data_IF_401717937859
#
_entry.id   IF_401717937859
#
_cell.length_a   1.000
_cell.length_b   1.000
_cell.length_c   1.000
_cell.angle_alpha   90.00
_cell.angle_beta   90.00
_cell.angle_gamma   90.00
#
_symmetry.space_group_name_H-M   'P 1'
#
loop_
_entity.id
_entity.type
_entity.pdbx_description
1 polymer ?
#
# COMPACT_ATOMS: atom_id res chain seq x y z
N UNK A 1 -28.92 20.46 -16.21
CA UNK A 1 -27.33 20.91 -16.10
C UNK A 1 -26.82 19.72 -15.09
N UNK A 2 -26.27 18.86 -16.45
CA UNK A 2 -25.25 17.92 -15.73
C UNK A 2 -23.96 18.44 -14.87
N UNK A 3 -23.78 18.28 -13.13
CA UNK A 3 -23.05 18.62 -12.59
C UNK A 3 -21.73 17.48 -12.67
N UNK A 4 -20.58 17.77 -13.53
CA UNK A 4 -19.54 16.78 -14.14
C UNK A 4 -18.69 16.19 -13.18
N UNK A 5 -18.91 14.58 -13.14
CA UNK A 5 -18.47 13.66 -11.61
C UNK A 5 -17.03 14.09 -11.56
N UNK A 6 -16.48 14.87 -12.67
CA UNK A 6 -14.80 14.78 -13.17
C UNK A 6 -13.96 15.65 -11.81
N UNK A 7 -14.38 16.28 -10.57
CA UNK A 7 -13.74 16.57 -9.64
C UNK A 7 -12.90 15.98 -8.93
N UNK A 8 -12.91 14.54 -8.80
CA UNK A 8 -12.25 13.54 -7.77
C UNK A 8 -11.11 12.59 -8.20
N UNK A 9 -11.25 12.46 -9.57
CA UNK A 9 -10.04 11.86 -10.36
C UNK A 9 -9.08 12.09 -10.87
N UNK A 10 -8.22 12.51 -9.99
CA UNK A 10 -6.81 12.59 -10.60
C UNK A 10 -6.23 11.69 -11.87
N UNK A 11 -6.28 11.68 -12.29
CA UNK A 11 -5.48 11.46 -14.07
C UNK A 11 -5.84 9.29 -13.86
N UNK A 12 -6.69 8.39 -13.58
CA UNK A 12 -6.29 6.99 -13.68
C UNK A 12 -5.63 7.22 -15.39
N UNK A 13 -4.83 6.93 -15.48
CA UNK A 13 -4.09 6.42 -17.09
C UNK A 13 -4.85 5.10 -17.36
N UNK A 14 -4.79 5.36 -18.42
CA UNK A 14 -5.82 3.50 -19.58
C UNK A 14 -4.50 2.80 -18.84
N UNK A 15 -3.59 3.23 -18.06
CA UNK A 15 -2.58 1.80 -17.17
C UNK A 15 -2.83 0.91 -16.29
N UNK A 16 -3.93 1.86 -15.63
CA UNK A 16 -4.09 1.41 -14.47
C UNK A 16 -6.06 0.50 -14.72
N UNK A 17 -6.39 0.56 -15.50
CA UNK A 17 -7.50 -0.22 -15.75
C UNK A 17 -7.69 -1.42 -15.21
N UNK A 18 -6.44 -2.53 -15.94
CA UNK A 18 -6.63 -3.79 -16.08
C UNK A 18 -5.99 -4.58 -14.43
N UNK A 19 -5.16 -3.29 -13.72
CA UNK A 19 -4.75 -3.65 -12.38
C UNK A 19 -6.43 -3.89 -11.38
N UNK A 20 -7.42 -3.11 -11.57
CA UNK A 20 -8.68 -3.12 -11.38
C UNK A 20 -9.59 -4.50 -11.78
N UNK A 21 -9.22 -5.03 -12.48
CA UNK A 21 -10.04 -6.13 -12.64
C UNK A 21 -8.98 -7.36 -12.14
N UNK A 22 -7.76 -7.31 -11.99
CA UNK A 22 -6.98 -8.63 -11.16
C UNK A 22 -7.54 -8.38 -10.09
N UNK A 23 -7.81 -7.35 -9.01
CA UNK A 23 -8.55 -7.12 -7.68
C UNK A 23 -9.43 -7.96 -7.15
N UNK A 24 -9.15 -8.69 -5.83
CA UNK A 24 -10.09 -9.51 -5.82
C UNK A 24 -11.28 -8.89 -5.08
N UNK A 25 -12.85 -8.59 -5.09
CA UNK A 25 -13.80 -8.26 -4.65
C UNK A 25 -14.52 -8.73 -3.48
N UNK A 26 -14.22 -10.03 -2.87
CA UNK A 26 -14.66 -10.27 -1.78
C UNK A 26 -13.73 -10.44 -0.47
N UNK A 27 -13.76 -11.06 0.24
CA UNK A 27 -12.68 -11.32 1.38
C UNK A 27 -12.34 -13.25 1.09
N UNK A 28 -13.01 -13.79 0.20
CA UNK A 28 -12.85 -15.18 0.24
C UNK A 28 -11.74 -14.95 -0.97
N UNK A 29 -11.76 -14.51 -1.86
CA UNK A 29 -11.07 -14.22 -2.77
C UNK A 29 -9.61 -13.83 -2.63
N UNK A 30 -9.38 -13.07 -1.20
CA UNK A 30 -8.35 -12.29 -0.79
C UNK A 30 -7.52 -13.15 -0.41
N UNK A 31 -6.33 -13.26 -0.99
CA UNK A 31 -5.28 -14.60 -0.67
C UNK A 31 -4.47 -14.25 0.24
N UNK A 32 -4.07 -14.61 1.72
CA UNK A 32 -2.86 -14.02 2.55
C UNK A 32 -3.44 -13.25 3.47
N UNK A 33 -2.53 -12.62 4.28
CA UNK A 33 -3.32 -11.99 5.59
C UNK A 33 -4.37 -12.64 6.34
N UNK A 34 -4.22 -13.99 6.86
CA UNK A 34 -5.04 -14.51 7.04
C UNK A 34 -5.43 -13.92 8.72
N UNK A 35 -4.66 -13.49 9.76
CA UNK A 35 -5.03 -13.37 10.57
C UNK A 35 -6.16 -12.01 10.28
N UNK A 36 -5.54 -11.18 9.24
CA UNK A 36 -6.30 -9.69 9.52
C UNK A 36 -7.59 -10.14 8.55
N UNK A 37 -7.40 -10.83 7.37
CA UNK A 37 -8.82 -11.81 6.84
C UNK A 37 -9.91 -12.06 8.20
N UNK A 38 -9.80 -12.71 8.56
CA UNK A 38 -9.95 -13.65 9.73
C UNK A 38 -11.19 -12.60 10.94
N UNK A 39 -10.14 -11.67 11.31
CA UNK A 39 -10.78 -10.71 12.46
C UNK A 39 -11.95 -9.35 11.46
N UNK A 40 -11.38 -9.29 10.80
CA UNK A 40 -12.52 -8.52 9.74
C UNK A 40 -13.68 -8.98 9.50
N UNK A 41 -13.75 -10.38 8.64
CA UNK A 41 -14.75 -11.04 8.73
C UNK A 41 -16.05 -11.10 9.47
N UNK A 42 -14.90 -11.36 11.09
CA UNK A 42 -16.01 -11.05 12.28
C UNK A 42 -16.81 -9.95 12.16
N UNK A 43 -16.14 -8.84 12.22
CA UNK A 43 -16.04 -7.33 12.40
C UNK A 43 -17.59 -7.08 11.70
N UNK A 44 -17.12 -7.14 10.33
CA UNK A 44 -17.87 -7.18 9.21
C UNK A 44 -19.21 -7.67 9.19
N UNK A 45 -19.39 -9.09 9.65
CA UNK A 45 -20.52 -9.77 9.42
C UNK A 45 -21.36 -9.41 10.83
N UNK A 46 -20.83 -8.75 11.84
CA UNK A 46 -21.48 -8.60 12.80
C UNK A 46 -21.80 -6.84 12.64
N UNK A 47 -21.53 -5.98 11.74
CA UNK A 47 -21.95 -4.53 11.43
C UNK A 47 -23.27 -5.24 10.34
N UNK A 48 -22.60 -6.15 9.12
CA UNK A 48 -24.17 -6.16 8.56
C UNK A 48 -24.97 -6.68 9.11
N UNK A 49 -25.35 -7.74 10.15
CA UNK A 49 -26.06 -8.26 10.98
C UNK A 49 -27.26 -7.03 12.23
N UNK A 50 -26.31 -6.12 12.42
CA UNK A 50 -27.33 -4.99 12.97
C UNK A 50 -27.32 -3.85 12.00
N UNK A 51 -27.43 -3.98 11.18
CA UNK A 51 -27.40 -2.60 10.11
C UNK A 51 -26.79 -1.19 10.40
N UNK A 52 -25.88 -1.65 10.92
CA UNK A 52 -24.77 -0.25 11.65
C UNK A 52 -23.80 -0.19 10.92
N UNK A 53 -23.27 1.26 10.82
CA UNK A 53 -22.01 1.26 10.39
C UNK A 53 -20.52 0.48 10.95
N UNK A 54 -19.69 -0.10 10.07
CA UNK A 54 -18.42 -0.70 11.04
C UNK A 54 -17.69 0.48 11.89
N UNK A 55 -16.63 0.26 12.54
CA UNK A 55 -16.13 0.29 13.09
C UNK A 55 -14.75 1.28 12.41
N UNK A 56 -14.43 2.72 12.55
CA UNK A 56 -13.20 2.81 12.11
C UNK A 56 -12.27 1.87 11.50
N UNK A 57 -11.36 1.79 10.92
CA UNK A 57 -10.44 1.07 10.27
C UNK A 57 -9.43 1.67 10.05
N UNK A 58 -8.16 1.02 10.35
CA UNK A 58 -6.91 1.56 9.80
C UNK A 58 -5.80 0.08 9.55
N UNK A 59 -5.60 0.74 8.14
CA UNK A 59 -4.45 -0.29 7.35
C UNK A 59 -3.19 -0.05 7.22
N UNK A 60 -2.26 -0.64 7.88
CA UNK A 60 -1.01 -0.02 7.73
C UNK A 60 -0.08 -1.03 7.65
N UNK A 61 0.70 -0.48 7.10
CA UNK A 61 2.10 -1.77 6.08
C UNK A 61 3.02 -1.21 5.11
N UNK A 62 4.18 -1.63 4.61
CA UNK A 62 4.54 -1.54 3.20
C UNK A 62 3.61 -1.19 2.15
N UNK A 63 4.01 -0.15 1.04
CA UNK A 63 3.49 -0.27 0.06
C UNK A 63 3.20 -1.38 -0.83
N UNK A 64 2.13 -1.49 -1.73
CA UNK A 64 1.92 -2.43 -2.48
C UNK A 64 1.40 -3.78 -1.73
N UNK A 65 1.06 -3.73 -0.39
CA UNK A 65 0.35 -5.36 0.28
C UNK A 65 -1.58 -5.67 0.19
N UNK A 66 -2.00 -4.25 -0.93
CA UNK A 66 -3.18 -4.15 -0.96
C UNK A 66 -4.26 -3.92 -0.22
N UNK A 67 -3.94 -2.43 0.71
CA UNK A 67 -4.43 -1.28 1.87
C UNK A 67 -5.78 -1.48 0.84
N UNK A 68 -5.76 -0.65 0.01
CA UNK A 68 -6.47 -0.08 -0.96
C UNK A 68 -8.01 -1.24 -1.56
N UNK A 69 -7.22 -2.06 -2.09
CA UNK A 69 -7.67 -3.48 -2.11
C UNK A 69 -8.57 -4.06 -1.18
N UNK A 70 -8.31 -3.94 0.38
CA UNK A 70 -9.19 -4.14 1.22
C UNK A 70 -9.90 -3.43 1.70
N UNK A 71 -9.94 -2.00 1.51
CA UNK A 71 -10.97 -0.82 1.56
C UNK A 71 -12.03 -1.14 0.78
N UNK A 72 -11.96 -1.76 -0.60
CA UNK A 72 -13.00 -1.66 -1.25
C UNK A 72 -13.68 -2.89 -1.29
N UNK A 73 -13.09 -4.23 -0.29
CA UNK A 73 -13.19 -5.74 -0.41
C UNK A 73 -14.07 -5.02 1.04
N UNK A 74 -14.13 -4.07 2.18
CA UNK A 74 -14.92 -4.07 2.95
C UNK A 74 -16.26 -3.34 2.55
N UNK A 75 -16.10 -2.40 1.69
CA UNK A 75 -17.23 -2.04 1.32
C UNK A 75 -18.45 -2.94 0.61
N UNK A 76 -17.61 -3.49 -0.01
CA UNK A 76 -18.31 -4.65 -1.17
C UNK A 76 -19.06 -6.00 -0.35
N UNK A 77 -18.04 -5.96 1.01
CA UNK A 77 -18.89 -7.03 1.87
C UNK A 77 -20.20 -6.35 2.92
N UNK A 78 -19.93 -4.91 2.87
CA UNK A 78 -20.80 -4.49 3.76
C UNK A 78 -21.98 -3.91 3.02
N UNK A 79 -22.40 -4.31 1.43
CA UNK A 79 -22.84 -3.65 0.35
C UNK A 79 -23.29 -2.20 0.53
N UNK A 80 -22.05 -1.42 0.33
CA UNK A 80 -22.29 0.10 0.93
C UNK A 80 -21.30 0.99 -0.29
N UNK A 81 -21.58 1.97 -0.13
CA UNK A 81 -20.87 3.14 -1.49
C UNK A 81 -19.74 3.02 -0.78
N UNK A 82 -18.16 3.04 -1.83
CA UNK A 82 -16.70 3.60 -0.87
C UNK A 82 -16.91 4.74 -1.82
N UNK A 83 -16.10 6.06 -0.95
CA UNK A 83 -15.42 6.79 -1.66
C UNK A 83 -14.16 7.31 -1.24
N UNK A 84 -13.12 7.27 -2.44
CA UNK A 84 -11.47 7.41 -2.33
C UNK A 84 -11.12 8.82 -2.32
N UNK A 85 -10.36 8.47 -1.29
CA UNK A 85 -9.27 10.12 -1.76
C UNK A 85 -7.89 10.08 -0.69
N UNK A 86 -7.00 10.57 -1.10
CA UNK A 86 -5.99 10.51 -0.22
C UNK A 86 -5.51 11.46 0.46
N UNK A 87 -4.57 11.66 1.63
CA UNK A 87 -4.68 12.87 2.68
C UNK A 87 -3.63 13.92 1.80
N UNK A 88 -3.13 13.70 0.69
CA UNK A 88 -2.25 14.78 -0.25
C UNK A 88 -3.35 15.47 -0.88
N UNK A 89 -5.04 14.83 -1.37
CA UNK A 89 -5.77 15.46 -2.08
C UNK A 89 -6.66 16.21 -1.30
N UNK A 90 -6.49 16.14 -0.02
CA UNK A 90 -7.33 16.84 1.26
C UNK A 90 -6.26 18.35 1.94
N UNK A 91 -6.32 19.26 0.61
CA UNK A 91 -5.47 20.49 1.28
C UNK A 91 -6.32 21.28 2.71
N UNK A 92 -7.45 21.19 2.39
CA UNK A 92 -8.34 21.94 3.32
C UNK A 92 -9.10 21.55 4.19
N UNK A 93 -9.76 22.08 5.27
CA UNK A 93 -11.17 21.75 5.69
C UNK A 93 -12.63 21.45 5.11
N UNK A 94 -12.87 22.57 4.12
CA UNK A 94 -13.99 22.48 3.35
C UNK A 94 -13.24 21.58 2.57
N UNK A 95 -12.21 20.91 1.81
CA UNK A 95 -12.57 19.97 1.46
C UNK A 95 -12.57 18.45 1.81
N UNK A 96 -12.64 18.33 3.39
CA UNK A 96 -12.89 17.31 3.73
C UNK A 96 -14.57 17.48 4.45
N UNK A 97 -15.17 18.70 4.34
CA UNK A 97 -16.20 18.72 4.92
C UNK A 97 -16.99 18.40 3.88
N UNK A 98 -16.81 18.88 2.19
CA UNK A 98 -17.43 18.02 1.17
C UNK A 98 -17.49 16.71 1.02
N UNK A 99 -16.50 16.41 1.42
CA UNK A 99 -16.58 14.65 0.89
C UNK A 99 -17.56 14.04 2.05
N UNK A 100 -17.46 14.46 3.28
CA UNK A 100 -18.07 13.64 4.27
C UNK A 100 -19.73 14.02 4.61
N UNK A 101 -20.18 15.62 3.79
CA UNK A 101 -21.68 15.89 3.65
C UNK A 101 -22.22 15.14 2.29
N UNK A 102 -21.69 14.59 1.74
CA UNK A 102 -21.50 14.06 0.51
C UNK A 102 -21.81 12.32 0.51
N UNK A 103 -21.61 11.61 1.76
CA UNK A 103 -21.18 10.48 2.25
C UNK A 103 -23.20 9.89 2.77
N UNK A 104 -23.79 8.83 1.61
CA UNK A 104 -24.98 7.81 2.86
C UNK A 104 -24.29 7.24 3.87
N UNK A 105 -25.45 6.96 4.47
CA UNK A 105 -25.72 5.91 5.39
C UNK A 105 -24.76 4.64 5.81
N UNK A 106 -23.78 4.68 6.73
CA UNK A 106 -22.83 3.47 6.38
C UNK A 106 -22.18 3.44 5.61
N UNK A 107 -22.26 4.58 4.46
CA UNK A 107 -20.83 4.39 3.52
C UNK A 107 -19.64 4.65 3.80
N UNK A 108 -18.62 4.03 2.98
CA UNK A 108 -17.26 4.17 3.41
C UNK A 108 -16.72 5.12 3.07
N UNK A 109 -15.50 6.25 3.97
CA UNK A 109 -14.47 6.71 3.38
C UNK A 109 -13.56 6.30 3.78
N UNK A 110 -12.50 6.35 2.34
CA UNK A 110 -11.07 5.91 2.38
C UNK A 110 -10.32 6.52 2.02
N UNK A 111 -9.21 6.88 2.72
CA UNK A 111 -8.21 8.20 2.97
C UNK A 111 -6.75 7.15 2.89
N UNK A 112 -6.22 7.51 1.56
CA UNK A 112 -4.81 6.57 1.54
C UNK A 112 -3.87 7.69 1.61
N UNK A 113 -3.05 7.00 2.48
CA UNK A 113 -1.58 8.21 2.95
C UNK A 113 -2.13 9.24 4.12
N UNK A 114 -3.28 8.72 4.81
CA UNK A 114 -3.69 9.23 5.78
C UNK A 114 -2.99 10.51 6.67
N UNK A 115 -1.53 9.52 6.65
CA UNK A 115 -0.43 10.32 7.53
C UNK A 115 -0.08 11.95 7.04
N UNK A 116 -0.70 11.97 5.73
CA UNK A 116 -0.30 13.34 5.05
C UNK A 116 -1.12 14.30 5.24
N UNK A 117 -2.12 14.18 5.81
CA UNK A 117 -2.75 15.17 6.22
C UNK A 117 -2.83 16.26 7.27
N UNK A 118 -2.89 17.17 7.11
CA UNK A 118 -2.48 18.98 7.88
C UNK A 118 -3.28 18.66 9.22
N UNK A 119 -2.50 19.12 10.67
CA UNK A 119 -3.35 19.05 11.51
C UNK A 119 -4.65 19.53 11.49
N UNK A 120 -4.97 20.41 10.70
CA UNK A 120 -6.29 21.48 10.75
C UNK A 120 -6.91 20.82 10.15
N UNK A 121 -7.38 19.85 9.37
CA UNK A 121 -7.93 19.02 8.50
C UNK A 121 -8.37 17.50 9.89
N UNK A 122 -6.76 17.09 10.03
CA UNK A 122 -7.36 15.68 11.09
C UNK A 122 -8.09 16.38 12.24
N UNK A 123 -8.32 17.79 12.89
CA UNK A 123 -8.67 17.93 14.21
C UNK A 123 -10.46 18.20 13.75
N UNK A 124 -10.91 18.29 12.05
CA UNK A 124 -11.95 18.24 11.88
C UNK A 124 -12.67 16.94 11.92
N UNK A 125 -11.52 15.93 11.09
CA UNK A 125 -11.77 14.44 11.49
C UNK A 125 -12.11 13.81 13.07
N UNK A 126 -11.58 14.31 14.38
CA UNK A 126 -11.77 14.27 15.11
C UNK A 126 -13.42 13.77 15.60
N UNK A 127 -13.29 14.79 15.15
CA UNK A 127 -15.39 15.20 15.48
C UNK A 127 -16.21 14.52 15.00
N UNK A 128 -15.71 14.39 13.47
CA UNK A 128 -16.73 13.53 12.59
C UNK A 128 -16.05 11.82 12.88
N UNK A 129 -15.47 11.44 13.31
CA UNK A 129 -15.44 10.00 14.05
C UNK A 129 -16.08 9.39 15.23
N UNK A 130 -15.70 10.89 16.25
CA UNK A 130 -16.35 10.35 17.54
C UNK A 130 -18.05 10.89 17.22
N UNK A 131 -18.42 12.24 16.62
CA UNK A 131 -19.38 12.59 17.16
C UNK A 131 -20.31 12.26 15.74
N UNK A 132 -19.95 11.89 14.95
CA UNK A 132 -20.55 12.20 13.63
C UNK A 132 -21.09 13.72 13.10
N UNK A 133 -20.15 14.39 13.61
CA UNK A 133 -20.86 15.97 13.38
C UNK A 133 -19.23 16.40 12.78
N UNK A 134 -19.78 17.56 12.00
CA UNK A 134 -18.64 19.05 11.86
C UNK A 134 -18.87 20.31 12.41
N UNK A 135 -18.07 20.73 12.82
CA UNK A 135 -18.23 22.37 13.41
C UNK A 135 -17.39 22.81 12.67
N UNK A 136 -18.09 23.73 11.68
CA UNK A 136 -18.03 24.83 10.74
C UNK A 136 -17.71 26.27 11.21
N UNK A 137 -17.41 26.97 11.21
CA UNK A 137 -16.88 28.53 11.66
C UNK A 137 -17.31 29.06 10.28
N UNK A 138 -18.94 29.83 10.66
CA UNK A 138 -19.18 30.70 9.27
C UNK A 138 -18.67 32.35 9.57
N UNK A 139 -17.84 33.37 8.48
CA UNK A 139 -17.85 34.84 9.29
C UNK A 139 -16.72 34.57 9.44
N UNK A 140 -16.28 35.82 9.73
CA UNK A 140 -15.08 36.45 10.21
C UNK A 140 -15.07 37.59 11.47
N UNK A 141 -13.93 37.36 12.74
CA UNK A 141 -13.90 38.02 13.19
C UNK A 141 -14.85 37.95 14.65
N UNK A 142 -15.15 38.74 15.31
CA UNK A 142 -16.12 38.56 16.66
C UNK A 142 -17.52 38.30 16.25
N UNK A 143 -17.77 38.45 15.18
CA UNK A 143 -19.07 37.81 14.27
C UNK A 143 -19.26 36.53 13.69
N UNK A 144 -18.16 35.89 13.62
CA UNK A 144 -18.23 34.33 13.22
C UNK A 144 -19.04 33.44 14.30
N UNK A 145 -19.82 32.41 13.77
CA UNK A 145 -20.91 31.56 14.21
C UNK A 145 -20.26 29.97 14.24
N UNK A 146 -20.35 29.04 15.06
CA UNK A 146 -20.34 27.76 15.07
C UNK A 146 -21.32 27.33 14.40
N UNK A 147 -21.27 27.04 13.56
CA UNK A 147 -22.78 25.96 12.92
C UNK A 147 -22.35 24.28 12.57
N UNK A 148 -22.99 23.61 13.97
CA UNK A 148 -22.77 21.91 14.07
C UNK A 148 -23.74 21.39 12.67
N UNK A 149 -23.05 20.67 11.62
CA UNK A 149 -24.11 19.89 10.89
C UNK A 149 -23.31 17.92 11.46
N UNK A 150 -24.80 17.61 11.26
CA UNK A 150 -24.58 16.29 11.41
C UNK A 150 -24.50 15.64 10.48
N UNK A 151 -23.84 14.49 10.68
CA UNK A 151 -22.84 13.71 9.68
C UNK A 151 -23.97 12.24 9.24
N UNK A 152 -24.13 11.65 8.20
CA UNK A 152 -24.66 10.01 8.50
C UNK A 152 -23.25 9.31 9.41
N UNK A 153 -24.21 8.15 9.75
CA UNK A 153 -23.06 7.63 10.31
C UNK A 153 -22.06 6.41 9.05
N UNK A 154 -21.01 6.69 8.74
CA UNK A 154 -20.28 6.13 8.29
C UNK A 154 -18.27 5.76 8.74
N UNK A 155 -17.91 4.81 7.90
CA UNK A 155 -16.69 4.19 8.16
C UNK A 155 -15.88 4.62 7.68
N UNK A 156 -14.72 5.10 8.07
CA UNK A 156 -13.63 5.87 8.05
C UNK A 156 -12.45 4.48 7.87
N UNK A 157 -12.12 4.41 6.56
CA UNK A 157 -11.00 3.58 6.16
C UNK A 157 -9.36 4.23 6.27
N UNK A 158 -8.83 4.60 6.81
CA UNK A 158 -7.37 5.27 6.78
C UNK A 158 -6.24 4.27 6.10
N UNK A 159 -5.38 4.42 5.73
CA UNK A 159 -4.13 3.56 4.90
C UNK A 159 -2.75 4.49 5.13
N UNK A 160 -1.53 3.73 5.41
CA UNK A 160 -0.80 4.48 5.99
C UNK A 160 0.59 3.89 5.82
N UNK A 161 1.59 3.60 5.15
CA UNK A 161 2.97 3.57 4.99
C UNK A 161 3.79 3.65 6.59
N UNK A 162 3.31 4.76 6.84
CA UNK A 162 3.93 5.43 8.16
C UNK A 162 2.90 5.36 9.74
N UNK A 163 3.07 4.43 9.72
CA UNK A 163 1.85 4.48 11.20
C UNK A 163 2.51 5.15 12.71
N UNK A 164 3.50 6.03 12.75
CA UNK A 164 4.18 6.43 13.80
C UNK A 164 4.05 7.75 13.39
N UNK A 165 4.02 8.37 11.82
CA UNK A 165 3.46 9.72 11.68
C UNK A 165 2.19 9.86 11.91
N UNK A 166 1.16 8.97 12.14
CA UNK A 166 -0.59 9.96 12.64
C UNK A 166 -0.37 10.33 14.15
N UNK A 167 -0.69 11.25 13.98
CA UNK A 167 -1.09 11.86 15.48
C UNK A 167 -1.93 10.55 16.01
N UNK A 168 -1.39 10.43 17.63
CA UNK A 168 -1.37 10.11 18.34
C UNK A 168 -3.19 9.65 18.71
N UNK A 169 -3.43 10.90 18.62
CA UNK A 169 -5.10 11.09 18.88
C UNK A 169 -6.27 10.80 18.08
N UNK A 170 -5.32 10.58 16.61
CA UNK A 170 -6.02 10.08 15.07
C UNK A 170 -6.22 8.61 15.49
N UNK A 171 -4.88 8.23 15.28
CA UNK A 171 -4.79 6.72 15.80
C UNK A 171 -5.43 5.86 16.77
N UNK A 172 -6.15 6.49 17.73
CA UNK A 172 -6.80 5.68 19.22
C UNK A 172 -8.26 5.88 19.31
N UNK A 173 -8.74 6.41 17.78
CA UNK A 173 -9.68 6.49 17.10
C UNK A 173 -10.38 5.50 16.36
N UNK A 174 -9.50 5.08 15.65
CA UNK A 174 -9.54 3.50 15.09
C UNK A 174 -9.89 2.42 15.84
N UNK A 175 -11.30 2.28 15.97
CA UNK A 175 -11.56 0.50 17.00
C UNK A 175 -10.81 -0.64 15.69
N UNK A 176 -10.76 -0.52 14.89
CA UNK A 176 -10.03 -1.97 14.32
C UNK A 176 -8.77 -1.08 13.33
N UNK A 177 -7.75 -2.09 14.04
CA UNK A 177 -5.99 -1.50 13.03
C UNK A 177 -5.60 -2.70 12.78
N UNK A 178 -5.23 -2.81 11.63
CA UNK A 178 -4.53 -3.59 10.34
C UNK A 178 -3.45 -3.98 10.11
N UNK A 179 -2.34 -4.53 10.50
CA UNK A 179 -1.06 -4.64 9.98
C UNK A 179 -0.86 -5.55 8.75
N UNK A 180 -0.76 -5.17 7.85
CA UNK A 180 -0.49 -5.82 6.37
C UNK A 180 0.77 -6.18 6.31
N UNK A 181 1.24 -7.65 6.53
CA UNK A 181 2.32 -7.97 6.13
C UNK A 181 3.17 -8.40 4.72
N UNK A 182 4.79 -8.34 4.69
CA UNK A 182 4.54 -8.58 3.42
C UNK A 182 4.18 -10.51 2.97
N UNK A 183 4.13 -11.13 1.97
CA UNK A 183 3.19 -12.24 1.37
C UNK A 183 4.55 -13.12 1.31
N UNK A 184 4.09 -14.24 1.48
CA UNK A 184 5.03 -15.50 1.33
C UNK A 184 4.95 -15.87 -0.26
N UNK A 185 6.31 -16.50 -0.57
CA UNK A 185 5.61 -16.97 -1.83
C UNK A 185 5.04 -18.06 -2.79
N UNK A 186 4.79 -18.72 -1.68
CA UNK A 186 3.74 -19.48 -1.90
C UNK A 186 2.21 -18.36 -2.22
N UNK A 187 2.07 -18.02 -1.30
CA UNK A 187 0.67 -16.92 -1.30
C UNK A 187 0.93 -15.93 -2.40
N UNK A 188 2.15 -15.46 -3.28
CA UNK A 188 1.67 -14.87 -4.14
C UNK A 188 2.02 -15.45 -5.57
N UNK A 189 2.41 -16.87 -5.45
CA UNK A 189 2.17 -17.65 -6.67
C UNK A 189 0.48 -18.02 -7.06
N UNK A 190 0.15 -18.13 -5.99
CA UNK A 190 -1.70 -18.30 -6.22
C UNK A 190 -2.06 -16.49 -6.79
N UNK A 191 -1.91 -15.75 -6.47
CA UNK A 191 -2.40 -14.84 -6.42
C UNK A 191 -1.76 -14.23 -7.98
N UNK A 192 -0.76 -14.74 -8.33
CA UNK A 192 0.05 -14.83 -9.85
C UNK A 192 -0.90 -16.10 -10.56
N UNK A 193 -0.95 -17.08 -10.50
CA UNK A 193 -1.56 -17.86 -10.92
C UNK A 193 -2.93 -17.30 -11.13
N UNK A 194 -3.98 -16.89 -10.53
CA UNK A 194 -4.96 -16.19 -10.73
C UNK A 194 -5.20 -15.25 -11.42
N UNK A 195 -4.04 -14.74 -11.53
CA UNK A 195 -3.87 -13.20 -12.34
C UNK A 195 -3.77 -13.81 -13.64
N UNK A 196 -3.08 -14.75 -14.06
CA UNK A 196 -2.47 -15.23 -15.41
C UNK A 196 -3.82 -15.97 -15.86
N UNK A 197 -5.18 -16.36 -15.04
CA UNK A 197 -6.17 -16.98 -15.72
C UNK A 197 -7.29 -15.59 -15.90
N UNK A 198 -7.02 -14.44 -14.94
CA UNK A 198 -7.68 -13.16 -15.34
C UNK A 198 -7.13 -12.73 -17.12
N UNK A 199 -5.78 -13.17 -16.82
CA UNK A 199 -5.45 -12.03 -18.33
C UNK A 199 -5.35 -13.28 -19.30
N UNK A 200 -5.74 -14.19 -19.39
CA UNK A 200 -5.73 -15.31 -20.22
C UNK A 200 -4.67 -15.92 -20.66
N UNK A 201 -3.46 -15.88 -19.78
CA UNK A 201 -2.36 -16.32 -19.78
C UNK A 201 -1.93 -17.43 -19.12
N UNK A 202 -1.31 -18.72 -20.45
CA UNK A 202 -1.15 -19.95 -19.91
C UNK A 202 0.58 -19.96 -18.68
N UNK A 203 0.31 -20.08 -17.50
CA UNK A 203 1.67 -20.39 -16.68
C UNK A 203 1.44 -21.56 -16.24
N UNK A 204 2.52 -21.85 -16.04
CA UNK A 204 2.96 -23.34 -15.39
C UNK A 204 3.27 -23.08 -13.50
N UNK A 205 3.52 -24.02 -12.62
CA UNK A 205 3.80 -24.03 -11.30
C UNK A 205 4.67 -23.38 -10.98
N UNK A 206 5.55 -23.60 -11.43
CA UNK A 206 7.03 -23.41 -11.76
C UNK A 206 7.62 -22.11 -12.11
N UNK A 207 6.63 -21.51 -13.00
CA UNK A 207 6.97 -20.18 -13.56
C UNK A 207 6.40 -19.22 -13.31
N UNK A 208 5.27 -19.41 -12.11
CA UNK A 208 4.27 -18.76 -11.33
C UNK A 208 5.46 -18.53 -9.71
N UNK A 209 6.24 -19.92 -9.37
CA UNK A 209 6.84 -19.42 -8.54
C UNK A 209 7.84 -18.88 -8.60
N UNK A 210 8.95 -18.48 -9.59
CA UNK A 210 9.84 -17.93 -9.87
C UNK A 210 9.55 -16.44 -9.96
N UNK A 211 8.31 -16.27 -10.64
CA UNK A 211 7.64 -14.92 -10.58
C UNK A 211 7.95 -14.30 -9.28
N UNK A 212 7.03 -15.18 -8.53
CA UNK A 212 6.67 -14.70 -6.87
C UNK A 212 8.28 -14.61 -6.05
N UNK A 213 8.98 -15.51 -6.47
CA UNK A 213 9.86 -14.78 -5.42
C UNK A 213 10.60 -14.03 -5.43
N UNK A 214 10.73 -13.55 -6.89
CA UNK A 214 11.42 -12.10 -7.31
C UNK A 214 9.93 -11.03 -7.05
N UNK A 215 9.38 -10.80 -6.24
CA UNK A 215 8.47 -10.09 -6.29
C UNK A 215 8.10 -9.76 -5.30
N UNK A 216 9.33 -9.38 -4.40
CA UNK A 216 9.69 -8.71 -3.19
C UNK A 216 8.26 -8.97 -1.41
N UNK A 217 7.59 -10.05 -1.94
CA UNK A 217 6.14 -9.86 -1.08
C UNK A 217 5.65 -9.48 -1.08
N UNK A 218 5.62 -8.32 -2.57
CA UNK A 218 4.06 -7.51 -2.71
C UNK A 218 3.20 -7.76 -3.95
N UNK A 219 1.98 -8.06 -3.95
CA UNK A 219 1.21 -8.40 -4.88
C UNK A 219 1.40 -7.64 -6.43
N UNK A 220 1.75 -6.16 -5.72
CA UNK A 220 1.55 -5.14 -6.92
C UNK A 220 2.99 -5.62 -7.56
N UNK A 221 3.85 -5.90 -7.68
CA UNK A 221 5.32 -6.08 -8.02
C UNK A 221 4.56 -7.46 -8.66
N UNK A 222 4.22 -8.20 -7.99
CA UNK A 222 3.64 -9.92 -8.46
C UNK A 222 2.98 -9.61 -10.08
N UNK A 223 1.77 -8.73 -9.66
CA UNK A 223 1.29 -8.56 -11.03
C UNK A 223 1.80 -7.96 -12.44
N UNK A 224 2.85 -6.90 -11.88
CA UNK A 224 3.58 -6.00 -12.85
C UNK A 224 4.40 -7.01 -13.59
N UNK A 225 5.14 -7.76 -12.87
CA UNK A 225 6.62 -8.63 -12.93
C UNK A 225 5.28 -9.99 -14.09
N UNK A 226 4.29 -10.99 -13.86
CA UNK A 226 3.50 -11.45 -14.35
C UNK A 226 3.00 -10.73 -15.69
N UNK A 227 3.32 -9.21 -15.83
CA UNK A 227 2.53 -8.82 -16.85
C UNK A 227 4.00 -8.71 -18.35
N UNK A 228 4.85 -8.36 -17.69
CA UNK A 228 6.36 -8.21 -18.40
C UNK A 228 6.71 -9.26 -18.98
N UNK A 229 6.50 -10.57 -18.04
CA UNK A 229 6.81 -12.07 -18.40
C UNK A 229 6.01 -12.60 -19.38
N UNK A 230 4.80 -11.73 -19.38
CA UNK A 230 3.33 -12.38 -20.01
C UNK A 230 4.34 -11.97 -21.74
N UNK A 231 4.51 -10.54 -21.60
CA UNK A 231 4.74 -9.48 -22.63
C UNK A 231 6.21 -10.24 -23.94
N UNK A 232 7.10 -11.38 -22.65
CA UNK A 232 8.47 -11.67 -22.87
C UNK A 232 7.90 -13.25 -24.27
N UNK A 233 6.90 -13.38 -22.89
CA UNK A 233 5.95 -14.74 -24.09
C UNK A 233 5.48 -14.55 -25.19
N UNK A 234 4.70 -13.38 -25.04
CA UNK A 234 3.92 -12.93 -26.67
C UNK A 234 4.87 -12.87 -27.60
N UNK A 235 5.92 -12.40 -27.77
CA UNK A 235 6.86 -11.90 -28.71
C UNK A 235 7.69 -12.99 -29.39
N UNK A 236 7.90 -13.74 -27.97
CA UNK A 236 9.01 -14.89 -28.38
C UNK A 236 7.92 -16.31 -28.93
N UNK A 237 6.92 -16.17 -29.03
CA UNK A 237 5.61 -17.42 -29.40
C UNK A 237 5.48 -18.72 -28.62
N UNK A 238 5.89 -18.11 -27.16
CA UNK A 238 5.98 -19.08 -26.35
C UNK A 238 4.01 -19.46 -25.42
N UNK A 239 3.98 -20.77 -25.42
CA UNK A 239 2.50 -20.52 -25.25
C UNK A 239 2.09 -20.59 -23.75
N UNK A 240 3.25 -21.25 -23.11
CA UNK A 240 3.13 -21.80 -21.69
C UNK A 240 4.36 -21.01 -21.01
N UNK A 241 3.99 -19.90 -20.35
CA UNK A 241 5.16 -19.81 -19.14
C UNK A 241 5.89 -20.33 -18.55
N UNK A 242 7.16 -21.21 -18.90
CA UNK A 242 7.31 -22.37 -16.95
C UNK A 242 8.87 -21.21 -16.68
N UNK A 243 9.64 -22.05 -16.09
CA UNK A 243 10.33 -21.31 -15.08
C UNK A 243 11.60 -20.59 -15.67
N UNK A 244 11.93 -21.43 -17.01
CA UNK A 244 13.07 -21.14 -18.00
C UNK A 244 12.68 -19.37 -18.18
N UNK A 245 11.52 -19.68 -19.37
CA UNK A 245 11.31 -18.36 -20.24
C UNK A 245 11.10 -17.50 -18.45
N UNK A 246 10.30 -17.71 -17.60
CA UNK A 246 10.34 -16.65 -16.16
C UNK A 246 11.36 -15.87 -16.20
N UNK A 247 12.49 -16.71 -15.71
CA UNK A 247 13.94 -16.41 -15.24
C UNK A 247 14.90 -15.45 -16.35
N UNK A 248 14.81 -15.83 -17.56
CA UNK A 248 15.51 -15.78 -18.93
C UNK A 248 14.25 -13.89 -18.83
N UNK A 249 13.64 -13.69 -18.88
CA UNK A 249 12.49 -12.34 -18.78
C UNK A 249 12.95 -11.48 -17.73
N UNK A 250 12.92 -12.25 -16.19
CA UNK A 250 13.01 -11.09 -15.57
C UNK A 250 14.70 -10.90 -14.89
N UNK A 251 16.01 -11.93 -16.01
CA UNK A 251 17.05 -11.17 -15.72
C UNK A 251 17.08 -9.88 -16.82
N UNK A 252 16.25 -10.73 -18.05
CA UNK A 252 16.37 -8.71 -19.03
C UNK A 252 15.87 -8.05 -18.87
N UNK A 253 14.90 -7.69 -17.85
CA UNK A 253 14.39 -6.93 -16.77
C UNK A 253 15.02 -6.03 -15.80
N UNK A 254 16.58 -6.63 -15.30
CA UNK A 254 17.28 -6.62 -14.56
C UNK A 254 16.88 -6.81 -12.95
N UNK A 255 16.23 -8.03 -13.17
CA UNK A 255 15.16 -8.21 -11.48
C UNK A 255 16.26 -9.33 -11.11
N UNK A 256 16.83 -9.62 -10.17
CA UNK A 256 17.76 -10.53 -9.95
C UNK A 256 17.02 -11.65 -8.97
N UNK A 257 17.71 -13.02 -8.61
CA UNK A 257 17.13 -14.03 -7.84
C UNK A 257 16.54 -13.29 -6.33
N UNK A 258 16.86 -12.59 -5.71
CA UNK A 258 16.39 -11.97 -4.36
C UNK A 258 15.13 -10.98 -5.30
N UNK A 259 14.89 -10.62 -6.16
CA UNK A 259 13.90 -9.67 -6.62
C UNK A 259 14.23 -7.95 -6.69
N UNK A 260 15.86 -7.98 -6.61
CA UNK A 260 16.43 -6.81 -6.50
C UNK A 260 16.42 -6.43 -8.23
N UNK A 261 15.88 -4.55 -8.03
CA UNK A 261 15.86 -4.04 -9.17
C UNK A 261 17.49 -3.70 -9.35
N UNK A 262 17.29 -3.05 -10.57
CA UNK A 262 18.77 -1.45 -10.33
C UNK A 262 19.11 -0.55 -9.39
N UNK A 263 17.85 -0.34 -8.38
CA UNK A 263 17.80 0.21 -7.68
C UNK A 263 18.00 0.02 -6.20
N UNK A 264 17.41 -1.45 -5.79
CA UNK A 264 18.12 -1.54 -5.07
C UNK A 264 19.61 -2.05 -4.49
N UNK A 265 19.50 -2.84 -5.70
CA UNK A 265 21.61 -3.03 -6.17
C UNK A 265 22.40 -1.61 -5.71
N UNK A 266 21.55 -0.26 -6.03
CA UNK A 266 22.24 0.97 -5.87
C UNK A 266 22.73 0.50 -4.25
N UNK A 267 22.32 0.36 -3.31
CA UNK A 267 21.73 0.66 -1.60
C UNK A 267 23.38 -0.05 -1.55
N UNK A 268 23.67 -1.40 -2.14
CA UNK A 268 25.25 -1.88 -2.04
C UNK A 268 26.30 -1.23 -2.02
N UNK A 269 25.97 0.30 -2.92
CA UNK A 269 27.13 1.73 -2.09
C UNK A 269 27.28 1.96 -0.97
N UNK A 270 26.60 1.29 0.07
CA UNK A 270 26.76 1.62 1.11
C UNK A 270 28.09 0.40 1.74
N UNK A 271 28.31 -0.66 1.20
CA UNK A 271 28.90 -1.83 1.50
C UNK A 271 30.49 -0.99 0.39
N UNK A 272 29.80 -0.65 -0.90
CA UNK A 272 31.49 -0.19 -1.77
C UNK A 272 31.98 1.17 -1.41
N UNK A 273 31.39 2.11 -0.85
CA UNK A 273 31.87 3.32 -1.39
C UNK A 273 31.59 3.91 0.42
N UNK A 274 31.02 3.05 1.22
CA UNK A 274 31.21 3.28 3.02
C UNK A 274 31.75 2.29 3.64
N UNK A 275 32.06 1.50 2.93
CA UNK A 275 32.42 0.59 3.77
C UNK A 275 31.75 -0.42 4.92
N UNK A 276 30.33 -0.42 4.74
CA UNK A 276 29.65 -1.38 5.19
C UNK A 276 28.63 0.15 6.12
N UNK A 277 28.88 1.57 6.26
CA UNK A 277 28.19 2.10 6.98
C UNK A 277 28.89 1.76 8.67
N UNK A 278 28.17 3.21 9.78
CA UNK A 278 26.93 3.62 9.05
C UNK A 278 27.19 4.56 8.73
N UNK A 279 25.76 5.14 7.96
CA UNK A 279 25.70 5.81 6.75
C UNK A 279 24.28 6.68 6.89
N UNK A 280 24.16 7.69 6.99
CA UNK A 280 22.98 8.77 7.02
C UNK A 280 22.30 8.32 5.76
N UNK A 281 21.02 9.14 5.60
CA UNK A 281 19.89 8.56 5.07
C UNK A 281 19.88 9.34 3.45
N UNK A 282 20.48 10.85 4.08
CA UNK A 282 20.39 11.99 2.69
C UNK A 282 22.22 11.60 1.97
N UNK A 283 23.20 10.90 2.76
CA UNK A 283 24.00 10.53 2.18
C UNK A 283 24.12 9.63 0.93
N UNK A 284 23.16 8.32 1.52
CA UNK A 284 22.81 7.51 0.64
C UNK A 284 21.75 8.15 -0.57
N UNK A 285 20.78 8.61 -0.29
CA UNK A 285 19.63 9.44 -0.88
C UNK A 285 20.92 10.26 -2.08
N UNK A 286 21.95 11.27 -1.72
CA UNK A 286 22.68 11.77 -2.60
C UNK A 286 23.47 10.34 -3.72
N UNK A 287 24.16 9.74 -3.11
CA UNK A 287 24.94 8.39 -3.62
C UNK A 287 23.99 8.01 -4.30
N UNK A 288 22.71 7.36 -3.92
CA UNK A 288 22.02 6.68 -5.05
C UNK A 288 21.58 7.37 -6.23
N UNK A 289 21.14 8.71 -6.26
CA UNK A 289 20.10 9.87 -7.00
C UNK A 289 18.94 9.49 -6.76
N UNK A 290 18.64 8.87 -5.38
CA UNK A 290 16.80 8.63 -5.32
C UNK A 290 16.84 9.69 -3.91
N UNK A 291 15.49 10.09 -3.66
CA UNK A 291 14.91 10.84 -2.79
C UNK A 291 15.20 9.81 -1.49
N UNK A 292 15.27 11.00 -0.37
CA UNK A 292 15.21 9.92 0.95
C UNK A 292 13.65 9.56 1.48
N UNK A 293 12.76 9.76 0.93
CA UNK A 293 11.33 9.08 1.19
C UNK A 293 11.05 8.05 0.79
N UNK A 294 11.47 7.81 -0.60
CA UNK A 294 11.94 6.17 -1.63
C UNK A 294 12.67 5.50 -1.05
N UNK A 295 13.51 5.60 -0.60
CA UNK A 295 14.44 4.96 0.00
C UNK A 295 13.79 4.07 1.23
N UNK A 296 13.02 5.37 2.16
CA UNK A 296 12.51 4.83 3.62
C UNK A 296 11.28 3.41 3.09
N UNK A 297 10.35 4.38 2.31
CA UNK A 297 8.99 3.96 2.25
C UNK A 297 9.36 2.41 1.53
N UNK A 298 9.97 2.20 0.37
CA UNK A 298 10.01 1.39 -0.80
C UNK A 298 11.38 0.70 -0.52
N UNK A 299 12.06 0.99 -0.50
CA UNK A 299 13.46 -0.08 -0.79
C UNK A 299 14.24 -0.55 0.46
N UNK A 300 14.08 0.83 1.73
CA UNK A 300 14.62 -0.01 3.11
C UNK A 300 14.20 -1.41 3.71
N UNK A 301 12.38 -1.10 3.72
CA UNK A 301 11.73 -2.17 4.30
C UNK A 301 12.17 -3.56 3.61
N UNK A 302 12.12 -3.65 2.54
CA UNK A 302 12.16 -5.04 2.02
C UNK A 302 13.70 -5.40 2.09
N UNK A 303 14.84 -4.64 1.95
CA UNK A 303 16.13 -4.66 2.50
C UNK A 303 16.19 -5.38 3.72
N UNK A 304 15.37 -4.85 4.65
CA UNK A 304 15.94 -4.92 6.15
C UNK A 304 14.94 -6.54 6.39
N UNK A 305 13.91 -6.73 5.58
CA UNK A 305 13.05 -7.87 5.66
C UNK A 305 14.05 -8.98 5.17
N UNK A 306 14.73 -8.49 4.23
CA UNK A 306 15.94 -10.09 3.58
C UNK A 306 17.17 -9.90 4.77
N UNK A 307 17.22 -9.19 5.40
CA UNK A 307 18.59 -9.08 6.71
C UNK A 307 19.73 -8.58 6.30
N UNK A 308 19.36 -7.83 5.11
CA UNK A 308 20.56 -7.23 4.27
C UNK A 308 20.71 -5.51 4.97
N UNK A 309 19.78 -5.08 5.68
CA UNK A 309 20.18 -3.45 6.04
C UNK A 309 19.56 -3.69 7.78
N UNK A 310 20.70 -3.27 8.64
CA UNK A 310 20.07 -2.44 9.64
C UNK A 310 20.29 -1.35 10.15
N UNK A 311 18.99 -0.88 10.24
CA UNK A 311 18.66 0.49 10.76
C UNK A 311 19.54 0.98 12.29
N UNK A 312 20.68 1.86 12.50
CA UNK A 312 21.12 1.93 14.16
C UNK A 312 20.77 3.74 14.17
N UNK A 313 20.57 4.37 15.37
CA UNK A 313 20.46 5.29 15.64
C UNK A 313 21.61 6.77 14.71
N UNK A 314 22.77 5.91 14.26
CA UNK A 314 23.60 6.46 13.28
C UNK A 314 23.64 6.33 12.28
N UNK A 315 22.66 5.42 11.38
CA UNK A 315 22.45 5.36 10.05
C UNK A 315 22.14 4.05 9.24
N UNK A 316 22.37 3.43 8.69
CA UNK A 316 22.18 2.63 7.96
C UNK A 316 23.34 1.46 7.92
N UNK A 317 23.31 0.90 7.99
CA UNK A 317 24.59 -0.30 8.18
C UNK A 317 24.39 -1.56 7.07
N UNK A 318 25.34 -1.85 6.64
CA UNK A 318 25.12 -3.37 5.44
C UNK A 318 25.46 -4.52 6.84
N UNK A 319 24.50 -5.40 6.18
CA UNK A 319 24.84 -7.00 7.19
C UNK A 319 25.81 -8.00 6.45
N UNK A 320 25.82 -8.92 6.87
CA UNK A 320 26.91 -9.90 6.61
C UNK A 320 26.39 -10.52 5.37
N UNK A 321 24.70 -10.51 6.07
CA UNK A 321 23.83 -11.30 4.26
C UNK A 321 24.68 -10.23 3.17
N UNK A 322 24.68 -8.79 2.73
CA UNK A 322 24.95 -7.89 1.98
C UNK A 322 26.14 -8.29 1.23
N UNK A 323 27.11 -8.50 2.07
CA UNK A 323 28.59 -8.72 1.91
C UNK A 323 28.70 -9.77 1.10
N UNK A 324 27.85 -11.68 1.90
CA UNK A 324 27.54 -12.39 1.18
C UNK A 324 26.68 -12.13 -0.48
N UNK A 325 25.92 -11.18 -0.04
CA UNK A 325 25.31 -10.97 -1.66
C UNK A 325 26.56 -10.38 -2.77
N UNK A 326 27.31 -9.63 -2.30
CA UNK A 326 28.30 -8.98 -3.22
C UNK A 326 29.03 -10.24 -3.30
N UNK A 327 29.65 -11.11 -3.11
CA UNK A 327 30.72 -11.95 -2.94
C UNK A 327 32.19 -11.46 -1.74
N UNK A 328 31.89 -10.46 -1.06
CA UNK A 328 32.68 -9.59 -0.73
C UNK A 328 32.66 -10.10 0.69
N UNK A 329 33.89 -10.77 1.93
CA UNK A 329 34.24 -10.89 2.69
C UNK A 329 33.70 -9.96 3.89
N UNK A 330 33.21 -10.64 4.89
CA UNK A 330 32.69 -9.48 5.63
C UNK A 330 33.82 -9.17 6.72
N UNK A 331 33.92 -7.96 7.17
CA UNK A 331 35.15 -6.94 8.02
C UNK A 331 35.03 -7.70 9.33
N UNK A 332 35.50 -8.60 9.83
CA UNK A 332 36.37 -8.95 10.97
C UNK A 332 35.86 -7.70 12.54
N UNK A 333 35.86 -6.65 11.97
CA UNK A 333 36.13 -5.85 12.63
C UNK A 333 34.60 -4.28 13.41
N UNK A 334 33.73 -4.90 12.65
CA UNK A 334 32.37 -4.27 12.68
C UNK A 334 31.26 -4.78 12.88
#
# INVERSE_FOLDING_TARGET
MEFDDRIIAGAEQEADGWQYSLRPRLLNEYIGQTQVKDNLSIFIKAAAARHEALDHVLLFGPPGLGKTTLANIIANELNVNIRVTSGPAIERQGDLAAILTNLGDNDVLFIDEIHRLSKTVEEILYSAMEDFALDIIIGKGPAARSVRLDLPHFTLIGATTRLGAIAAPLRDRFGVQCCLEFYKPEELQFIITRAAEILNVKIDKEGAMEIARRSRGTPRIANRLLKRVRDFAQVLGVEVIDRQLADEALAKLEVDRYGFDRNDRKMTTIVKTFGGGPVGIETIAAAVSEESSTIEDVIEPYLMQQGMLNRTSRGRMATRETYRYLGIPFPENQ
#
